data_IF_387231488977
#
_entry.id   IF_387231488977
#
_cell.length_a   1.000
_cell.length_b   1.000
_cell.length_c   1.000
_cell.angle_alpha   90.00
_cell.angle_beta   90.00
_cell.angle_gamma   90.00
#
_symmetry.space_group_name_H-M   'P 1'
#
loop_
_entity.id
_entity.type
_entity.pdbx_description
1 polymer ?
#
# COMPACT_ATOMS: atom_id res chain seq x y z
N UNK A 1 -21.28 -6.21 -11.01
CA UNK A 1 -20.10 -6.12 -10.40
C UNK A 1 -19.13 -6.96 -10.67
N UNK A 2 -18.06 -6.37 -11.52
CA UNK A 2 -16.91 -7.47 -11.96
C UNK A 2 -16.14 -7.62 -10.36
N UNK A 3 -16.27 -8.60 -10.16
CA UNK A 3 -15.45 -9.06 -9.16
C UNK A 3 -13.96 -8.92 -9.25
N UNK A 4 -13.24 -7.86 -8.88
CA UNK A 4 -11.69 -8.19 -9.04
C UNK A 4 -10.89 -8.85 -8.75
N UNK A 5 -10.59 -9.85 -9.07
CA UNK A 5 -9.47 -11.08 -8.81
C UNK A 5 -8.37 -10.35 -9.01
N UNK A 6 -7.97 -10.34 -7.70
CA UNK A 6 -6.44 -9.57 -7.61
C UNK A 6 -5.43 -11.10 -7.02
N UNK A 7 -4.38 -11.71 -7.60
CA UNK A 7 -3.83 -12.42 -7.73
C UNK A 7 -2.75 -12.41 -6.52
N UNK A 8 -1.87 -13.88 -6.04
CA UNK A 8 -1.19 -13.71 -4.78
C UNK A 8 0.07 -13.00 -4.85
N UNK A 9 0.29 -12.93 -6.36
CA UNK A 9 1.88 -12.35 -6.86
C UNK A 9 1.76 -11.43 -6.78
N UNK A 10 0.10 -10.09 -7.63
CA UNK A 10 0.03 -9.06 -7.69
C UNK A 10 -0.42 -8.70 -5.80
N UNK A 11 -0.61 -9.06 -5.10
CA UNK A 11 -0.67 -8.77 -3.45
C UNK A 11 0.94 -8.50 -3.21
N UNK A 12 1.63 -9.61 -2.92
CA UNK A 12 3.10 -9.56 -3.09
C UNK A 12 3.77 -8.64 -3.81
N UNK A 13 3.70 -8.10 -5.44
CA UNK A 13 4.02 -7.03 -6.23
C UNK A 13 3.90 -5.76 -4.84
N UNK A 14 2.58 -5.16 -3.98
CA UNK A 14 2.24 -4.23 -3.76
C UNK A 14 2.56 -4.26 -2.12
N UNK A 15 2.55 -5.38 -1.71
CA UNK A 15 3.34 -5.19 -0.31
C UNK A 15 4.49 -4.67 -0.74
N UNK A 16 5.40 -5.21 -1.27
CA UNK A 16 7.52 -4.77 -2.28
C UNK A 16 6.93 -3.08 -2.07
N UNK A 17 6.12 -2.78 -2.96
CA UNK A 17 6.07 -1.65 -2.80
C UNK A 17 5.39 -0.92 -1.68
N UNK A 18 4.78 -0.95 -0.97
CA UNK A 18 4.43 -0.29 0.29
C UNK A 18 5.08 -0.13 1.52
N UNK A 19 6.01 -1.65 1.56
CA UNK A 19 7.38 -1.55 2.64
C UNK A 19 8.32 -0.54 2.00
N UNK A 20 8.59 -0.22 0.76
CA UNK A 20 9.48 0.43 0.32
C UNK A 20 9.14 1.67 0.63
N UNK A 21 8.04 2.35 0.00
CA UNK A 21 7.26 3.70 0.18
C UNK A 21 7.35 4.05 1.71
N UNK A 22 7.08 3.51 2.59
CA UNK A 22 6.94 3.42 4.56
C UNK A 22 8.53 3.69 4.76
N UNK A 23 9.33 3.27 4.05
CA UNK A 23 10.81 3.48 4.29
C UNK A 23 11.31 4.68 3.66
N UNK A 24 10.73 5.04 2.40
CA UNK A 24 10.99 6.36 2.22
C UNK A 24 10.62 7.37 2.65
N UNK A 25 8.71 7.45 2.88
CA UNK A 25 8.16 7.98 3.84
C UNK A 25 8.91 8.42 5.94
N UNK A 26 9.22 7.91 6.13
CA UNK A 26 9.75 7.66 7.84
C UNK A 26 11.11 8.69 7.38
N UNK A 27 11.98 8.65 6.44
CA UNK A 27 13.26 9.34 6.61
C UNK A 27 12.90 10.46 6.03
N UNK A 28 12.01 10.90 5.37
CA UNK A 28 11.65 12.25 5.26
C UNK A 28 11.03 13.45 6.28
N UNK A 29 11.12 14.44 6.26
CA UNK A 29 10.80 15.43 6.64
C UNK A 29 9.22 15.93 6.57
N UNK A 30 8.40 16.72 6.52
CA UNK A 30 7.25 17.04 5.95
C UNK A 30 7.19 17.73 5.07
N UNK A 31 8.22 18.77 4.95
CA UNK A 31 8.63 19.32 3.58
C UNK A 31 8.58 18.47 2.63
N UNK A 32 9.45 17.63 2.15
CA UNK A 32 9.66 16.86 1.60
C UNK A 32 9.11 15.80 1.09
N UNK A 33 8.43 15.20 2.12
CA UNK A 33 6.91 14.27 1.89
C UNK A 33 6.23 15.28 0.97
N UNK A 34 5.89 16.38 1.33
CA UNK A 34 4.86 16.98 0.59
C UNK A 34 5.14 17.38 -1.07
N UNK A 35 6.45 17.74 -1.21
CA UNK A 35 6.56 18.06 -2.86
C UNK A 35 7.02 16.45 -3.44
N UNK A 36 7.32 15.61 -2.61
CA UNK A 36 7.79 14.04 -3.23
C UNK A 36 6.33 13.12 -3.28
N UNK A 37 5.06 13.96 -2.34
CA UNK A 37 4.00 12.32 -1.94
C UNK A 37 3.31 12.08 -3.60
N UNK A 38 3.59 12.52 -4.76
CA UNK A 38 2.81 12.53 -6.03
C UNK A 38 3.16 11.55 -6.57
N UNK A 39 4.69 10.96 -6.15
CA UNK A 39 5.10 9.72 -6.61
C UNK A 39 4.61 8.36 -5.59
N UNK A 40 4.21 8.44 -5.25
CA UNK A 40 3.67 7.09 -4.24
C UNK A 40 2.40 6.35 -4.56
N UNK A 41 2.18 5.31 -4.26
CA UNK A 41 1.28 4.53 -4.72
C UNK A 41 -0.45 4.60 -4.05
N UNK A 42 -0.68 5.66 -3.13
CA UNK A 42 -1.96 6.20 -2.61
C UNK A 42 -2.14 7.22 -3.93
N UNK A 43 -1.47 7.89 -4.97
CA UNK A 43 -2.30 8.87 -5.82
C UNK A 43 -1.94 10.08 -5.35
N UNK A 44 -2.75 10.96 -5.85
CA UNK A 44 -3.02 12.50 -5.77
C UNK A 44 -4.17 12.69 -4.78
N UNK A 45 -3.29 12.31 -3.23
CA UNK A 45 -3.91 12.79 -2.18
C UNK A 45 -3.56 14.52 -2.02
N UNK A 46 -4.33 15.49 -2.16
CA UNK A 46 -3.67 16.71 -2.24
C UNK A 46 -3.66 17.29 -0.66
N UNK A 47 -4.32 16.85 0.39
CA UNK A 47 -4.05 17.06 1.53
C UNK A 47 -3.85 16.70 2.47
N UNK A 48 -2.70 15.05 2.35
CA UNK A 48 -3.01 14.06 3.61
C UNK A 48 -1.18 14.69 4.23
N UNK A 49 -1.22 14.59 5.14
CA UNK A 49 0.36 14.98 5.99
C UNK A 49 0.94 13.72 6.08
N UNK A 50 2.11 13.44 6.74
CA UNK A 50 3.26 12.37 6.91
C UNK A 50 2.55 11.47 7.06
N UNK A 51 2.14 11.68 8.14
CA UNK A 51 1.56 10.70 9.18
C UNK A 51 0.55 9.90 8.33
N UNK A 52 -0.80 10.60 8.00
CA UNK A 52 -1.96 9.81 7.79
C UNK A 52 -1.35 9.09 6.62
N UNK A 53 -0.07 9.60 5.67
CA UNK A 53 0.56 8.50 4.58
C UNK A 53 1.44 7.26 5.23
N UNK A 54 1.63 7.36 6.22
CA UNK A 54 2.34 5.80 6.60
C UNK A 54 1.34 5.26 7.61
N UNK A 55 0.26 6.10 8.20
CA UNK A 55 -0.91 5.20 8.44
C UNK A 55 -1.79 4.51 7.31
N UNK A 56 -1.84 5.15 6.20
CA UNK A 56 -2.57 4.95 4.77
C UNK A 56 -1.81 3.23 4.26
N UNK A 57 -0.72 3.61 4.46
CA UNK A 57 0.24 2.82 3.72
C UNK A 57 0.66 1.33 4.95
N UNK A 58 0.44 2.18 5.86
CA UNK A 58 0.34 0.29 7.23
C UNK A 58 -0.92 -0.17 7.41
N UNK A 59 -1.49 0.17 7.41
CA UNK A 59 -3.56 0.02 6.78
C UNK A 59 -3.18 -1.04 5.32
N UNK A 60 -3.06 0.09 4.20
CA UNK A 60 -3.07 -1.19 3.23
C UNK A 60 -2.19 -2.27 2.84
N UNK A 61 -1.01 -2.32 3.84
CA UNK A 61 -0.43 -3.44 4.03
C UNK A 61 -0.89 -4.18 5.05
N UNK A 62 -1.29 -3.94 5.73
CA UNK A 62 -1.86 -5.17 6.87
C UNK A 62 -3.38 -5.48 5.36
N UNK A 63 -3.66 -5.14 5.47
CA UNK A 63 -5.21 -5.16 4.38
C UNK A 63 -4.86 -6.90 3.08
N UNK A 64 -3.40 -5.68 2.69
CA UNK A 64 -2.73 -7.09 2.11
C UNK A 64 -2.47 -8.43 2.28
N UNK A 65 -1.76 -8.11 3.02
CA UNK A 65 -1.10 -9.44 3.86
C UNK A 65 -2.32 -10.17 4.39
N UNK A 66 -3.61 -9.93 5.22
CA UNK A 66 -4.45 -10.64 4.85
C UNK A 66 -5.47 -11.05 4.34
N UNK A 67 -5.23 -10.37 2.76
CA UNK A 67 -5.57 -10.91 1.78
C UNK A 67 -5.15 -12.29 1.10
N UNK A 68 -4.14 -11.92 1.11
CA UNK A 68 -2.84 -13.15 1.10
C UNK A 68 -3.22 -14.22 1.57
N UNK A 69 -3.66 -13.88 2.99
CA UNK A 69 -3.48 -15.41 4.04
C UNK A 69 -4.88 -16.11 3.60
N UNK A 70 -5.78 -14.84 3.54
CA UNK A 70 -7.41 -15.39 2.81
C UNK A 70 -7.28 -16.21 1.23
N UNK A 71 -6.43 -15.89 0.70
CA UNK A 71 -6.36 -16.64 -0.49
C UNK A 71 -5.09 -17.63 -0.44
N UNK A 72 -4.45 -18.15 0.34
CA UNK A 72 -3.41 -18.57 0.75
C UNK A 72 -4.43 -20.05 1.84
N UNK A 73 -5.29 -19.87 2.64
CA UNK A 73 -6.03 -20.33 3.03
C UNK A 73 -7.22 -20.98 2.42
N UNK A 74 -7.52 -20.69 1.57
CA UNK A 74 -8.21 -21.04 0.64
C UNK A 74 -8.09 -21.51 -0.33
N UNK A 75 -8.54 -22.90 -0.93
CA UNK A 75 -7.31 -22.97 -2.19
C UNK A 75 -8.67 -22.31 -3.16
N UNK A 76 -8.62 -21.34 -3.32
CA UNK A 76 -9.75 -21.02 -4.56
C UNK A 76 -8.97 -20.46 -5.61
N UNK A 77 -9.21 -21.20 -6.83
CA UNK A 77 -8.71 -20.81 -8.18
C UNK A 77 -9.60 -19.90 -8.53
N UNK A 78 -8.55 -18.82 -8.81
CA UNK A 78 -9.10 -18.27 -10.02
C UNK A 78 -8.96 -18.91 -11.33
#
# INVERSE_FOLDING_TARGET
MAEICVSVEQLERMNKIHRLELRKIRKMNERQFQTFKKNFSFGHLEKITKIEAEELLTSMLTLNLKMQSELSGKKIEC
#
